data_IF_805125682567
#
_entry.id   IF_805125682567
#
_cell.length_a   1.000
_cell.length_b   1.000
_cell.length_c   1.000
_cell.angle_alpha   90.00
_cell.angle_beta   90.00
_cell.angle_gamma   90.00
#
_symmetry.space_group_name_H-M   'P 1'
#
loop_
_entity.id
_entity.type
_entity.pdbx_description
1 polymer ?
#
# COMPACT_ATOMS: atom_id res chain seq x y z
N UNK A 1 -0.48 -7.61 18.83
CA UNK A 1 -0.19 -7.02 18.09
C UNK A 1 0.34 -7.38 16.76
N UNK A 2 -0.46 -7.55 15.23
CA UNK A 2 0.09 -8.28 14.54
C UNK A 2 1.92 -7.66 14.02
N UNK A 3 2.60 -8.34 13.45
CA UNK A 3 4.00 -7.63 13.12
C UNK A 3 4.11 -6.85 11.95
N UNK A 4 4.52 -5.70 12.48
CA UNK A 4 4.99 -4.50 11.13
C UNK A 4 5.63 -5.09 9.57
N UNK A 5 4.91 -5.52 8.68
CA UNK A 5 5.87 -6.00 7.46
C UNK A 5 6.36 -5.34 7.35
N UNK A 6 8.05 -5.54 6.88
CA UNK A 6 8.93 -4.71 6.35
C UNK A 6 9.22 -5.68 4.83
N UNK A 7 9.77 -4.95 3.61
CA UNK A 7 9.74 -5.10 2.28
C UNK A 7 10.93 -5.59 2.45
N UNK A 8 12.27 -6.56 1.81
CA UNK A 8 13.15 -6.45 1.37
C UNK A 8 13.68 -6.14 -0.18
N UNK A 9 13.98 -5.72 -0.78
CA UNK A 9 14.42 -6.16 -1.94
C UNK A 9 15.67 -5.99 -2.36
N UNK A 10 16.38 -6.86 -2.63
CA UNK A 10 18.58 -6.45 -2.91
C UNK A 10 18.52 -7.79 -4.45
N UNK A 11 17.53 -7.01 -5.47
CA UNK A 11 17.61 -7.90 -6.55
C UNK A 11 17.73 -9.39 -6.59
N UNK A 12 18.08 -10.18 -5.78
CA UNK A 12 18.28 -11.99 -5.46
C UNK A 12 19.25 -12.44 -6.77
N UNK A 13 19.74 -11.94 -7.46
CA UNK A 13 20.32 -12.68 -8.84
C UNK A 13 21.76 -12.99 -8.84
N UNK A 14 22.59 -12.27 -7.89
CA UNK A 14 23.94 -13.48 -7.49
C UNK A 14 24.01 -13.79 -5.81
N UNK A 15 24.31 -14.72 -5.67
CA UNK A 15 24.61 -15.29 -4.19
C UNK A 15 25.05 -14.13 -3.18
N UNK A 16 25.52 -13.40 -3.89
CA UNK A 16 25.99 -11.90 -2.71
C UNK A 16 25.19 -10.92 -2.53
N UNK A 17 24.04 -10.68 -3.34
CA UNK A 17 22.68 -10.19 -3.41
C UNK A 17 22.09 -11.04 -2.54
N UNK A 18 21.82 -12.39 -2.25
CA UNK A 18 20.68 -12.94 -1.64
C UNK A 18 21.05 -13.17 -0.11
N UNK A 19 22.72 -13.36 -0.20
CA UNK A 19 23.22 -12.91 1.35
C UNK A 19 22.76 -12.21 2.01
N UNK A 20 23.00 -10.90 1.41
CA UNK A 20 22.74 -9.50 1.68
C UNK A 20 20.93 -9.21 2.30
N UNK A 21 20.60 -10.33 1.26
CA UNK A 21 19.17 -9.63 1.53
C UNK A 21 18.39 -10.50 2.75
N UNK A 22 19.06 -12.04 2.58
CA UNK A 22 19.24 -12.70 3.87
C UNK A 22 19.31 -11.97 5.17
N UNK A 23 20.51 -11.46 5.29
CA UNK A 23 21.19 -10.82 6.49
C UNK A 23 20.17 -10.15 6.76
N UNK A 24 19.53 -8.74 6.28
CA UNK A 24 18.60 -7.94 6.35
C UNK A 24 17.22 -8.63 6.60
N UNK A 25 17.04 -9.56 6.07
CA UNK A 25 15.75 -10.41 6.24
C UNK A 25 15.62 -10.83 7.94
N UNK A 26 17.01 -11.56 8.25
CA UNK A 26 17.20 -11.87 10.18
C UNK A 26 17.39 -11.15 10.88
N UNK A 27 17.56 -9.77 10.18
CA UNK A 27 17.87 -8.92 11.10
C UNK A 27 16.81 -8.50 11.87
N UNK A 28 15.46 -7.95 10.70
CA UNK A 28 14.55 -7.64 10.88
C UNK A 28 13.70 -8.32 11.74
N UNK A 29 13.62 -10.10 11.58
CA UNK A 29 12.78 -11.01 12.00
C UNK A 29 13.45 -10.88 13.43
N UNK A 30 14.39 -10.79 13.37
CA UNK A 30 15.22 -10.81 15.45
C UNK A 30 14.77 -9.75 16.20
N UNK A 31 14.30 -8.91 15.34
CA UNK A 31 14.02 -7.15 16.12
C UNK A 31 12.03 -7.35 16.35
N UNK A 32 11.86 -7.46 17.35
CA UNK A 32 10.63 -7.55 18.10
C UNK A 32 9.57 -6.51 17.61
N UNK A 33 8.34 -7.26 16.73
CA UNK A 33 7.40 -6.39 16.74
C UNK A 33 7.65 -6.15 15.01
N UNK A 34 8.62 -6.43 14.68
CA UNK A 34 8.34 -6.62 12.86
C UNK A 34 8.98 -8.32 12.23
N UNK A 35 8.18 -8.10 10.71
CA UNK A 35 8.81 -9.26 9.91
C UNK A 35 8.90 -8.77 8.46
N UNK A 36 9.72 -9.50 8.58
CA UNK A 36 10.49 -9.15 6.80
C UNK A 36 9.88 -10.23 6.01
N UNK A 37 9.77 -9.42 4.69
CA UNK A 37 9.07 -10.26 3.64
C UNK A 37 10.35 -10.42 2.76
N UNK A 38 10.66 -11.56 2.37
CA UNK A 38 11.62 -11.53 1.13
C UNK A 38 11.52 -12.12 0.22
N UNK A 39 11.06 -12.16 -0.66
CA UNK A 39 10.54 -12.66 -2.23
C UNK A 39 11.46 -13.74 -2.44
N UNK A 40 11.94 -15.20 -2.19
CA UNK A 40 12.81 -15.72 -2.96
C UNK A 40 12.45 -16.42 -4.31
N UNK A 41 13.08 -15.83 -5.43
CA UNK A 41 12.37 -16.29 -6.88
C UNK A 41 11.65 -16.88 -6.73
N UNK A 42 10.51 -15.88 -7.54
CA UNK A 42 9.04 -16.23 -7.90
C UNK A 42 9.00 -16.03 -9.09
N UNK A 43 8.42 -17.20 -10.08
CA UNK A 43 9.12 -17.90 -11.48
C UNK A 43 7.65 -17.55 -12.27
N UNK A 44 6.47 -16.90 -11.84
CA UNK A 44 5.55 -16.65 -12.47
C UNK A 44 4.31 -15.67 -12.19
N UNK A 45 3.84 -15.13 -13.22
CA UNK A 45 3.01 -14.24 -13.23
C UNK A 45 1.93 -14.04 -12.04
N UNK A 46 1.74 -15.29 -11.73
CA UNK A 46 -0.23 -15.36 -11.28
C UNK A 46 1.10 -15.11 -9.47
N UNK A 47 2.32 -15.55 -9.15
CA UNK A 47 2.81 -15.69 -7.84
C UNK A 47 3.51 -14.02 -7.83
N UNK A 48 3.71 -13.41 -8.83
CA UNK A 48 4.23 -11.98 -8.76
C UNK A 48 3.07 -11.11 -8.44
N UNK A 49 2.22 -10.93 -9.03
CA UNK A 49 0.73 -10.38 -8.27
C UNK A 49 0.72 -10.93 -6.68
N UNK A 50 0.30 -12.21 -6.41
CA UNK A 50 0.35 -12.70 -4.92
C UNK A 50 0.94 -12.41 -4.10
N UNK A 51 2.11 -12.53 -4.47
CA UNK A 51 3.58 -12.48 -3.22
C UNK A 51 3.79 -10.88 -3.03
N UNK A 52 4.45 -10.69 -4.46
CA UNK A 52 5.07 -9.65 -4.25
C UNK A 52 4.53 -8.59 -4.27
N UNK A 53 3.61 -8.00 -5.26
CA UNK A 53 2.69 -6.71 -4.84
C UNK A 53 1.93 -6.86 -3.43
N UNK A 54 1.01 -8.10 -3.47
CA UNK A 54 0.77 -7.94 -2.15
C UNK A 54 1.43 -7.59 -0.46
N UNK A 55 2.61 -8.06 -0.56
CA UNK A 55 3.56 -8.02 0.32
C UNK A 55 3.93 -5.93 0.22
N UNK A 56 4.49 -5.45 -0.89
CA UNK A 56 4.31 -4.42 -1.05
C UNK A 56 2.99 -3.60 -0.62
N UNK A 57 2.12 -4.09 -0.76
CA UNK A 57 1.07 -3.15 -0.48
C UNK A 57 0.59 -3.19 0.92
N UNK A 58 1.01 -4.16 1.73
CA UNK A 58 0.77 -4.36 2.81
C UNK A 58 2.02 -3.96 4.48
N UNK A 59 3.36 -3.28 3.22
CA UNK A 59 4.33 -3.69 4.18
C UNK A 59 4.24 -2.02 5.00
N UNK A 60 4.99 -1.62 6.18
CA UNK A 60 4.73 -0.57 7.46
C UNK A 60 6.10 -0.10 6.64
N UNK A 61 7.28 -0.56 6.17
CA UNK A 61 8.27 0.19 5.39
C UNK A 61 9.47 -0.67 4.80
N UNK A 62 10.26 -0.31 3.91
CA UNK A 62 11.02 -1.22 3.01
C UNK A 62 12.43 -1.11 3.26
N UNK A 63 13.30 -1.52 3.17
CA UNK A 63 14.65 -2.10 3.01
C UNK A 63 15.14 -2.49 1.14
N UNK A 64 16.02 -1.42 0.70
CA UNK A 64 16.07 -2.11 -0.89
C UNK A 64 17.68 -1.72 -0.42
N UNK A 65 17.89 -2.42 -1.53
CA UNK A 65 19.76 -2.94 -2.06
C UNK A 65 20.00 -2.67 -3.42
N UNK A 66 20.94 -1.46 -3.70
CA UNK A 66 20.84 -1.28 -5.31
C UNK A 66 21.80 -1.67 -5.35
N UNK A 67 21.97 -3.01 -5.99
CA UNK A 67 23.57 -3.76 -6.90
C UNK A 67 23.78 -3.33 -7.78
N UNK A 68 24.97 -3.18 -8.50
CA UNK A 68 25.74 -2.59 -9.77
C UNK A 68 25.31 -3.81 -10.85
N UNK A 69 24.62 -3.62 -11.65
CA UNK A 69 24.37 -4.18 -12.90
C UNK A 69 24.87 -4.22 -13.77
N UNK A 70 26.04 -3.44 -13.87
CA UNK A 70 26.47 -3.43 -15.51
C UNK A 70 26.87 -1.70 -15.96
N UNK A 71 27.60 -1.29 -16.84
CA UNK A 71 28.03 -0.02 -17.26
C UNK A 71 26.64 0.40 -18.20
N UNK A 72 26.69 1.50 -18.31
CA UNK A 72 25.79 2.13 -19.37
C UNK A 72 26.49 3.20 -20.37
N UNK A 73 26.59 3.00 -21.36
CA UNK A 73 27.15 3.80 -21.96
C UNK A 73 25.75 4.92 -22.93
N UNK A 74 26.63 5.58 -22.98
CA UNK A 74 25.52 7.02 -23.78
C UNK A 74 25.37 6.59 -25.04
N UNK A 75 24.58 7.69 -25.58
CA UNK A 75 24.31 7.87 -26.83
C UNK A 75 25.50 8.13 -27.65
N UNK A 76 26.53 9.09 -27.07
CA UNK A 76 27.78 9.35 -27.53
C UNK A 76 29.24 8.90 -27.20
N UNK A 77 29.18 7.37 -26.86
CA UNK A 77 29.80 6.38 -26.90
C UNK A 77 30.22 6.91 -25.19
N UNK A 78 29.76 7.85 -24.61
CA UNK A 78 31.11 7.86 -22.98
C UNK A 78 30.11 7.15 -22.02
N UNK A 79 31.07 6.60 -20.81
CA UNK A 79 30.40 5.75 -20.03
C UNK A 79 29.99 6.82 -19.10
N UNK A 80 28.52 6.35 -18.85
CA UNK A 80 27.63 7.69 -18.09
C UNK A 80 28.08 7.02 -16.19
N UNK A 81 27.88 5.45 -15.75
CA UNK A 81 28.19 4.63 -15.32
C UNK A 81 27.55 3.55 -14.93
N UNK A 82 27.39 2.94 -13.57
CA UNK A 82 26.50 1.81 -13.44
C UNK A 82 25.14 1.82 -13.15
N UNK A 83 24.48 1.07 -14.04
CA UNK A 83 22.92 0.68 -13.47
C UNK A 83 22.58 -0.21 -12.51
N UNK A 84 21.78 0.49 -11.34
CA UNK A 84 20.82 -0.56 -10.40
C UNK A 84 20.11 -1.43 -11.25
N UNK A 85 19.50 -3.08 -10.25
CA UNK A 85 18.48 -3.58 -10.61
C UNK A 85 17.19 -3.04 -11.05
N UNK A 86 16.81 -3.26 -12.31
CA UNK A 86 15.93 -2.54 -13.13
C UNK A 86 14.45 -2.91 -11.86
N UNK A 87 14.70 -4.03 -11.76
CA UNK A 87 13.06 -4.87 -10.89
C UNK A 87 13.29 -3.92 -9.52
N UNK A 88 14.44 -4.01 -8.79
CA UNK A 88 13.84 -3.18 -7.40
C UNK A 88 13.63 -1.45 -7.86
N UNK A 89 14.17 -0.78 -8.77
CA UNK A 89 13.30 0.50 -8.99
C UNK A 89 12.24 0.52 -9.46
N UNK A 90 11.59 -0.57 -9.73
CA UNK A 90 10.11 -0.72 -10.29
C UNK A 90 9.45 -0.93 -9.12
N UNK A 91 9.90 -1.65 -8.04
CA UNK A 91 9.39 -2.14 -6.20
C UNK A 91 9.21 -0.65 -5.90
N UNK A 92 10.31 0.14 -5.51
CA UNK A 92 10.57 1.53 -5.22
C UNK A 92 9.38 2.44 -5.83
N UNK A 93 9.41 2.49 -7.24
CA UNK A 93 8.22 3.32 -7.47
C UNK A 93 7.11 3.15 -7.44
N UNK A 94 6.38 1.91 -7.18
CA UNK A 94 5.19 0.94 -6.82
C UNK A 94 5.14 1.88 -5.41
N UNK A 95 6.17 2.09 -4.31
CA UNK A 95 6.21 2.30 -3.01
C UNK A 95 6.00 3.78 -2.82
N UNK A 96 6.86 4.65 -4.04
CA UNK A 96 6.54 5.80 -3.48
C UNK A 96 5.17 6.11 -4.03
N UNK A 97 4.80 5.88 -5.45
CA UNK A 97 2.98 5.35 -5.61
C UNK A 97 2.19 4.99 -4.55
N UNK A 98 2.28 4.14 -3.82
CA UNK A 98 0.91 3.92 -2.82
C UNK A 98 1.90 5.48 -1.34
N UNK A 99 2.84 5.87 -1.61
CA UNK A 99 2.99 6.55 -0.82
C UNK A 99 2.22 7.46 -1.32
N UNK A 100 1.60 8.29 -2.23
CA UNK A 100 1.41 8.81 -2.74
C UNK A 100 -0.28 9.27 -2.77
N UNK A 101 -0.37 7.80 -2.78
CA UNK A 101 -1.88 7.22 -3.03
C UNK A 101 -2.66 7.57 -1.49
N UNK A 102 -1.88 6.82 -0.82
CA UNK A 102 -2.35 6.49 0.96
C UNK A 102 -1.92 7.89 1.59
N UNK A 103 -1.86 9.06 0.88
CA UNK A 103 -0.88 10.25 1.67
C UNK A 103 -0.54 10.11 2.87
N UNK A 104 0.37 8.80 2.94
CA UNK A 104 0.99 8.15 3.96
C UNK A 104 2.58 7.64 4.29
N UNK A 105 3.49 8.10 4.21
CA UNK A 105 4.45 8.21 4.97
C UNK A 105 5.08 6.53 5.11
N UNK A 106 5.82 6.05 3.79
CA UNK A 106 6.52 4.91 3.80
C UNK A 106 8.07 4.93 4.31
N UNK A 107 8.48 4.43 5.20
CA UNK A 107 9.80 4.63 5.79
C UNK A 107 10.84 3.16 4.89
N UNK A 108 11.68 4.27 4.53
CA UNK A 108 12.59 3.57 3.38
C UNK A 108 13.64 3.39 3.72
N UNK A 109 14.65 2.45 4.01
CA UNK A 109 16.22 2.42 3.98
C UNK A 109 16.59 1.93 3.03
N UNK A 110 17.65 2.80 2.21
CA UNK A 110 18.21 2.62 0.85
C UNK A 110 19.36 2.06 1.11
N UNK A 111 20.32 0.81 0.68
CA UNK A 111 21.67 1.13 0.19
C UNK A 111 22.07 1.12 -1.28
N UNK A 112 23.41 1.27 -1.77
CA UNK A 112 23.84 1.42 -3.11
C UNK A 112 25.45 1.48 -2.67
N UNK A 113 25.50 0.21 -3.92
CA UNK A 113 26.94 0.41 -4.20
C UNK A 113 27.59 1.36 -4.88
N UNK A 114 29.13 1.52 -4.61
CA UNK A 114 29.77 2.71 -4.82
C UNK A 114 29.87 3.13 -6.12
N UNK A 115 29.86 2.45 -7.06
CA UNK A 115 29.65 2.08 -8.66
C UNK A 115 27.97 3.15 -9.18
N UNK A 116 26.76 2.40 -8.44
CA UNK A 116 25.87 2.90 -9.26
C UNK A 116 25.27 4.20 -8.88
N UNK A 117 24.90 4.60 -10.49
CA UNK A 117 24.23 5.77 -10.46
C UNK A 117 22.86 5.89 -10.37
N UNK A 118 22.21 6.64 -9.78
CA UNK A 118 20.51 6.84 -9.59
C UNK A 118 20.17 7.63 -10.84
N UNK A 119 19.09 6.67 -11.60
CA UNK A 119 18.67 7.27 -13.09
C UNK A 119 17.06 7.46 -12.82
N UNK A 120 16.82 8.29 -13.56
CA UNK A 120 14.76 8.17 -14.18
C UNK A 120 14.15 8.24 -12.73
N UNK A 121 12.61 7.95 -12.41
CA UNK A 121 12.69 8.67 -11.19
C UNK A 121 13.40 8.75 -9.82
N UNK A 122 14.40 7.94 -9.84
CA UNK A 122 15.26 8.21 -8.47
C UNK A 122 16.19 9.45 -8.80
N UNK A 123 16.21 10.07 -9.41
CA UNK A 123 17.14 11.72 -8.92
C UNK A 123 15.93 12.62 -8.43
N UNK A 124 14.68 12.09 -8.92
CA UNK A 124 13.87 12.59 -8.20
C UNK A 124 13.03 12.36 -6.75
N UNK A 125 13.09 10.90 -6.76
CA UNK A 125 12.85 10.71 -5.44
C UNK A 125 14.09 10.94 -4.37
N UNK A 126 13.72 11.33 -3.46
CA UNK A 126 14.63 12.04 -1.76
C UNK A 126 14.88 10.44 -1.22
N UNK A 127 16.11 9.62 -1.34
CA UNK A 127 15.84 8.24 -0.98
C UNK A 127 17.09 8.46 -0.42
N UNK A 128 18.21 8.99 -0.72
CA UNK A 128 19.24 9.64 0.34
C UNK A 128 19.63 8.20 0.68
N UNK A 129 20.16 7.38 -0.18
CA UNK A 129 20.76 5.64 0.00
C UNK A 129 22.18 5.53 0.42
N UNK A 130 22.41 4.61 1.73
CA UNK A 130 23.68 4.95 2.12
C UNK A 130 24.50 3.70 1.46
N UNK A 131 26.07 4.40 1.49
CA UNK A 131 26.90 3.00 1.13
C UNK A 131 26.95 1.75 1.75
N UNK A 132 26.61 0.60 0.60
CA UNK A 132 26.45 -0.90 0.95
C UNK A 132 27.76 -1.09 2.01
N UNK A 133 28.06 -1.11 2.61
CA UNK A 133 28.77 -1.83 3.62
C UNK A 133 28.95 -3.24 4.35
N UNK A 134 29.82 -3.31 5.39
CA UNK A 134 30.28 -4.79 5.75
C UNK A 134 28.77 -5.67 6.30
N UNK A 135 28.75 -6.47 6.44
CA UNK A 135 27.45 -7.48 7.53
C UNK A 135 27.33 -6.55 8.38
N UNK A 136 28.41 -6.76 9.48
CA UNK A 136 27.94 -5.46 10.24
C UNK A 136 27.22 -4.06 10.38
N UNK A 137 27.74 -3.62 9.87
CA UNK A 137 27.52 -2.35 9.69
C UNK A 137 26.20 -2.42 8.83
N UNK A 138 25.70 -3.10 7.81
CA UNK A 138 24.40 -3.15 7.17
C UNK A 138 23.26 -3.80 8.53
N UNK A 139 23.96 -4.52 9.58
CA UNK A 139 22.73 -5.05 10.21
C UNK A 139 22.41 -3.86 11.58
N UNK A 140 23.73 -3.56 11.49
CA UNK A 140 23.59 -1.82 12.22
C UNK A 140 22.49 -1.04 12.26
N UNK A 141 22.93 -0.34 10.66
CA UNK A 141 22.10 0.52 10.09
C UNK A 141 20.50 0.33 10.40
N UNK A 142 20.03 -1.27 9.48
CA UNK A 142 18.50 -1.70 9.85
C UNK A 142 18.28 -1.58 10.92
N UNK A 143 18.76 -1.47 12.20
CA UNK A 143 18.23 -2.23 13.81
C UNK A 143 17.98 -0.89 14.12
N UNK A 144 19.18 0.25 13.62
CA UNK A 144 18.97 1.65 14.19
C UNK A 144 17.78 2.33 13.49
N UNK A 145 17.68 1.82 12.53
CA UNK A 145 16.32 2.56 11.48
C UNK A 145 15.02 1.97 11.92
N UNK A 146 15.04 0.68 12.55
CA UNK A 146 14.03 0.21 12.56
C UNK A 146 13.13 0.47 14.35
N UNK A 147 14.44 1.27 15.12
CA UNK A 147 13.81 1.74 16.05
C UNK A 147 13.76 3.23 16.09
N UNK A 148 14.52 4.13 15.09
CA UNK A 148 14.07 5.44 15.04
C UNK A 148 12.90 5.83 14.36
N UNK A 149 12.73 4.89 12.69
CA UNK A 149 11.43 5.43 12.57
C UNK A 149 10.23 4.88 12.35
N UNK A 150 9.39 5.84 12.16
CA UNK A 150 7.79 5.84 12.54
C UNK A 150 7.13 4.98 11.34
N UNK A 151 6.77 3.85 12.06
CA UNK A 151 5.89 2.71 11.02
C UNK A 151 4.44 2.80 11.48
N UNK A 152 3.82 3.15 10.46
CA UNK A 152 2.65 3.08 10.54
C UNK A 152 1.93 2.06 10.32
N UNK A 153 0.62 2.02 10.68
CA UNK A 153 0.08 0.26 10.31
C UNK A 153 -0.42 0.44 8.74
N UNK A 154 0.07 -0.55 8.06
CA UNK A 154 -0.25 -1.31 6.61
C UNK A 154 -2.06 -0.60 6.34
N UNK A 155 -2.04 -0.28 5.21
CA UNK A 155 -3.48 0.06 4.19
C UNK A 155 -4.16 -0.63 4.94
N UNK A 156 -4.21 -2.05 5.11
CA UNK A 156 -5.11 -3.32 5.22
C UNK A 156 -5.76 -3.31 6.91
N UNK A 157 -4.74 -2.52 7.80
CA UNK A 157 -5.33 -2.88 8.86
C UNK A 157 -5.49 -1.64 9.25
N UNK A 158 -5.47 -0.41 8.75
CA UNK A 158 -5.90 0.84 8.98
C UNK A 158 -7.42 0.60 8.18
N UNK A 159 -7.20 0.28 7.18
CA UNK A 159 -8.92 -0.22 6.51
C UNK A 159 -9.47 -0.96 7.29
N UNK A 160 -9.15 -2.57 8.08
CA UNK A 160 -10.07 -3.24 8.78
C UNK A 160 -10.45 -2.30 10.35
N UNK A 161 -9.79 -1.41 10.33
CA UNK A 161 -10.20 -1.23 11.60
C UNK A 161 -11.35 0.10 11.79
N UNK A 162 -11.34 0.81 10.02
CA UNK A 162 -11.98 1.95 9.53
C UNK A 162 -13.66 0.93 9.56
N UNK A 163 -13.33 0.06 8.86
CA UNK A 163 -14.60 -0.97 8.27
C UNK A 163 -14.76 -1.82 9.46
N UNK A 164 -14.82 -2.06 11.16
CA UNK A 164 -15.10 -2.84 11.98
C UNK A 164 -16.17 -1.41 12.96
N UNK A 165 -15.89 -0.39 12.19
CA UNK A 165 -16.87 0.83 12.88
C UNK A 165 -18.21 0.60 12.05
N UNK A 166 -17.66 0.35 11.00
CA UNK A 166 -19.08 0.93 10.10
C UNK A 166 -20.31 -0.75 11.18
N UNK A 167 -21.71 -0.16 11.25
CA UNK A 167 -22.66 -1.64 11.30
C UNK A 167 -23.54 -1.76 10.50
N UNK A 168 -23.81 -2.93 10.44
CA UNK A 168 -24.68 -3.78 9.47
C UNK A 168 -25.35 -2.52 8.22
N UNK A 169 -26.11 -1.44 9.05
CA UNK A 169 -26.56 -0.49 8.50
C UNK A 169 -25.57 0.64 7.19
N UNK A 170 -24.36 0.91 8.33
CA UNK A 170 -23.53 1.18 7.14
C UNK A 170 -23.21 1.12 6.12
N UNK A 171 -22.71 -0.44 6.27
CA UNK A 171 -22.30 -1.15 5.13
C UNK A 171 -23.46 -1.63 3.92
N UNK A 172 -24.42 -2.16 4.35
CA UNK A 172 -25.59 -1.69 3.25
C UNK A 172 -25.64 -0.45 2.38
N UNK A 173 -25.39 0.38 3.60
CA UNK A 173 -25.69 2.23 2.23
C UNK A 173 -24.53 1.84 1.99
N UNK A 174 -23.15 1.25 1.99
CA UNK A 174 -22.19 1.83 1.26
C UNK A 174 -22.17 0.75 0.40
N UNK A 175 -23.09 -0.27 0.07
CA UNK A 175 -23.17 -1.66 -0.82
C UNK A 175 -24.09 -0.80 -2.10
N UNK A 176 -25.10 -0.12 -1.64
CA UNK A 176 -26.19 0.26 -2.51
C UNK A 176 -25.00 1.71 -3.03
N UNK A 177 -24.25 2.21 -2.49
CA UNK A 177 -23.19 3.70 -3.20
C UNK A 177 -22.49 3.01 -4.08
N UNK A 178 -21.66 1.73 -3.95
CA UNK A 178 -21.10 1.24 -5.00
C UNK A 178 -21.83 0.53 -5.76
N UNK A 179 -23.13 0.01 -5.89
CA UNK A 179 -24.22 -0.16 -7.37
C UNK A 179 -24.38 0.91 -7.91
N UNK A 180 -24.71 1.88 -7.77
CA UNK A 180 -24.53 3.16 -8.28
C UNK A 180 -23.52 3.63 -8.85
N UNK A 181 -22.42 2.70 -8.69
CA UNK A 181 -20.78 3.29 -9.24
C UNK A 181 -20.12 3.68 -7.89
N UNK A 182 -20.18 4.55 -6.84
CA UNK A 182 -19.33 4.91 -6.06
C UNK A 182 -18.96 6.17 -5.83
N UNK A 183 -19.25 7.12 -7.03
CA UNK A 183 -19.02 8.36 -7.44
C UNK A 183 -19.94 9.77 -7.44
N UNK A 184 -19.73 10.18 -6.94
CA UNK A 184 -20.74 11.63 -6.84
C UNK A 184 -22.01 11.21 -6.82
N UNK A 185 -22.35 10.56 -6.07
CA UNK A 185 -23.93 9.49 -6.33
C UNK A 185 -24.87 10.36 -5.61
N UNK A 186 -26.07 10.84 -6.21
CA UNK A 186 -26.80 11.24 -5.10
C UNK A 186 -27.64 10.64 -4.09
N UNK A 187 -27.62 11.27 -3.27
CA UNK A 187 -28.48 10.49 -1.36
C UNK A 187 -29.56 9.56 -2.04
N UNK A 188 -30.70 10.93 -2.65
CA UNK A 188 -31.24 9.35 -3.38
C UNK A 188 -31.37 8.50 -4.30
N UNK A 189 -30.30 8.38 -4.92
CA UNK A 189 -30.12 7.27 -5.93
C UNK A 189 -29.49 6.15 -4.84
N UNK A 190 -28.23 6.38 -3.84
CA UNK A 190 -28.36 5.20 -2.89
C UNK A 190 -29.55 4.78 -2.05
N UNK A 191 -30.02 5.75 -1.90
CA UNK A 191 -31.25 5.70 -1.03
C UNK A 191 -32.36 4.45 -1.51
N UNK A 192 -32.39 4.59 -2.91
CA UNK A 192 -33.11 3.76 -4.11
C UNK A 192 -32.39 2.12 -4.15
N UNK A 193 -30.92 2.46 -4.37
CA UNK A 193 -30.49 1.06 -4.10
C UNK A 193 -30.56 0.14 -3.51
N UNK A 194 -30.28 0.91 -1.94
CA UNK A 194 -30.56 0.51 -1.01
C UNK A 194 -32.16 -0.20 -0.58
N UNK A 195 -33.06 0.58 -0.86
CA UNK A 195 -34.09 0.17 -0.94
C UNK A 195 -34.38 -1.51 -1.25
N UNK A 196 -33.67 -1.31 -2.80
CA UNK A 196 -33.98 -2.59 -4.00
C UNK A 196 -32.66 -3.33 -3.82
N UNK A 197 -31.89 -3.38 -3.11
CA UNK A 197 -30.90 -4.22 -2.65
C UNK A 197 -31.33 -5.57 -1.55
N UNK A 198 -31.59 -4.40 -0.53
CA UNK A 198 -32.19 -4.93 1.04
C UNK A 198 -33.39 -5.50 1.02
N UNK A 199 -34.18 -5.22 0.18
CA UNK A 199 -36.22 -4.84 0.34
C UNK A 199 -36.05 -3.87 1.30
N UNK A 200 -35.70 -2.96 1.74
CA UNK A 200 -36.04 -1.88 3.13
C UNK A 200 -36.71 -1.08 2.32
N UNK A 201 -37.83 -0.63 3.25
CA UNK A 201 -39.07 0.50 3.04
C UNK A 201 -38.58 1.89 3.04
N UNK A 202 -39.05 2.86 2.19
CA UNK A 202 -38.55 4.16 2.19
C UNK A 202 -38.32 4.98 3.39
N UNK A 203 -38.61 4.93 4.54
CA UNK A 203 -38.72 5.62 5.67
C UNK A 203 -37.55 5.07 6.37
N UNK A 204 -37.53 3.63 6.80
CA UNK A 204 -36.65 3.09 7.11
C UNK A 204 -35.14 3.30 6.04
N UNK A 205 -35.51 3.34 4.86
CA UNK A 205 -33.75 3.60 4.37
C UNK A 205 -33.35 5.08 4.05
N UNK A 206 -34.37 5.70 4.92
CA UNK A 206 -33.84 7.63 4.39
C UNK A 206 -33.18 7.45 6.45
N UNK A 207 -33.49 6.82 6.98
CA UNK A 207 -32.89 6.78 8.20
C UNK A 207 -31.85 5.94 8.42
N UNK A 208 -31.27 4.92 7.35
CA UNK A 208 -30.21 3.94 7.46
C UNK A 208 -29.17 5.07 7.10
N UNK A 209 -29.70 5.71 5.66
CA UNK A 209 -28.32 6.98 5.49
C UNK A 209 -28.05 7.83 6.31
N UNK A 210 -29.07 8.53 6.45
CA UNK A 210 -28.54 9.53 7.91
C UNK A 210 -27.75 9.05 8.83
N UNK A 211 -27.87 7.58 9.30
CA UNK A 211 -27.15 7.02 10.33
C UNK A 211 -25.77 6.64 9.79
N UNK A 212 -26.06 6.07 8.98
CA UNK A 212 -24.23 5.57 8.14
C UNK A 212 -23.52 7.11 7.45
N UNK A 213 -24.05 8.33 7.48
CA UNK A 213 -23.31 9.50 7.09
C UNK A 213 -22.31 9.55 8.30
N UNK A 214 -22.93 9.83 9.86
CA UNK A 214 -22.27 10.02 11.04
C UNK A 214 -21.08 8.91 11.10
N UNK A 215 -21.20 7.23 10.85
CA UNK A 215 -20.62 6.57 11.00
C UNK A 215 -19.28 6.71 9.23
N UNK A 216 -19.53 7.32 8.45
CA UNK A 216 -18.95 7.91 7.42
C UNK A 216 -18.22 8.99 7.62
N UNK A 217 -18.23 9.98 8.52
CA UNK A 217 -17.89 11.11 8.68
C UNK A 217 -16.57 11.00 10.13
N UNK A 218 -16.92 9.15 10.69
CA UNK A 218 -16.03 9.21 11.58
C UNK A 218 -15.12 8.12 10.55
N UNK A 219 -14.97 7.39 9.98
CA UNK A 219 -14.46 6.46 9.36
C UNK A 219 -13.65 6.49 8.06
N UNK A 220 -13.97 8.58 7.77
CA UNK A 220 -13.46 8.80 6.56
C UNK A 220 -13.37 7.71 5.18
N UNK A 221 -14.27 6.85 5.23
CA UNK A 221 -14.39 5.79 3.92
C UNK A 221 -15.33 6.25 2.74
N UNK A 222 -16.35 7.26 3.22
CA UNK A 222 -17.25 8.10 2.16
C UNK A 222 -16.98 9.20 2.32
N UNK A 223 -16.22 10.26 1.37
CA UNK A 223 -16.53 11.37 1.56
C UNK A 223 -18.44 11.98 1.11
N UNK A 224 -18.75 13.18 2.16
CA UNK A 224 -19.78 13.69 1.87
C UNK A 224 -19.86 14.89 1.28
N UNK A 225 -20.41 15.30 -0.03
CA UNK A 225 -20.05 16.39 -0.97
C UNK A 225 -21.57 16.97 -0.18
N UNK A 226 -22.15 18.10 0.32
CA UNK A 226 -22.89 19.13 0.16
C UNK A 226 -23.25 19.79 -0.90
N UNK A 227 -24.33 19.61 -1.54
CA UNK A 227 -24.20 20.79 -2.71
C UNK A 227 -25.21 21.77 -2.93
N UNK A 228 -25.28 22.69 -2.50
CA UNK A 228 -27.18 23.82 -2.09
C UNK A 228 -28.09 23.83 -3.18
N UNK A 229 -27.46 23.21 -4.18
CA UNK A 229 -28.63 23.91 -5.54
C UNK A 229 -28.85 21.97 -6.24
N UNK A 230 -28.09 20.93 -5.77
CA UNK A 230 -28.30 19.71 -6.25
C UNK A 230 -28.63 18.43 -5.36
N UNK A 231 -28.55 18.67 -3.96
CA UNK A 231 -28.68 17.91 -2.93
C UNK A 231 -27.31 17.24 -2.93
N UNK A 232 -27.41 16.51 -1.63
CA UNK A 232 -25.70 15.80 -0.96
C UNK A 232 -25.69 14.51 -1.79
N UNK A 233 -24.65 14.56 -2.10
CA UNK A 233 -23.54 13.21 -2.95
C UNK A 233 -22.62 12.69 -2.00
N UNK A 234 -22.55 11.61 -2.10
CA UNK A 234 -22.13 10.17 -1.91
C UNK A 234 -20.47 9.67 -2.90
N UNK A 235 -19.44 10.00 -1.98
CA UNK A 235 -18.18 9.53 -3.10
C UNK A 235 -17.62 8.76 -1.89
N UNK A 236 -17.05 7.38 -2.74
CA UNK A 236 -16.43 6.46 -1.60
C UNK A 236 -14.69 7.46 -1.47
N UNK A 237 -14.06 7.32 -0.44
CA UNK A 237 -12.98 7.76 -0.87
C UNK A 237 -11.93 6.73 -1.46
N UNK A 238 -11.30 7.71 -2.77
CA UNK A 238 -10.34 7.29 -3.78
C UNK A 238 -9.36 5.76 -3.23
N UNK A 239 -8.41 6.22 -1.74
CA UNK A 239 -8.14 5.45 -1.36
C UNK A 239 -8.59 4.06 -1.03
N UNK A 240 -9.57 4.24 -0.26
CA UNK A 240 -10.22 2.89 0.34
C UNK A 240 -11.12 2.17 -0.83
N UNK A 241 -11.19 2.26 -2.09
CA UNK A 241 -12.56 2.26 -3.14
C UNK A 241 -12.10 0.63 -3.41
N UNK A 242 -10.71 0.61 -3.42
CA UNK A 242 -10.25 -1.09 -3.90
C UNK A 242 -10.82 -2.36 -2.73
N UNK A 243 -10.44 -1.91 -1.52
CA UNK A 243 -10.70 -1.92 0.08
C UNK A 243 -12.29 -2.75 -0.02
N UNK A 244 -12.59 -1.64 -0.16
CA UNK A 244 -14.25 -0.94 0.28
C UNK A 244 -15.18 -2.46 -1.09
N UNK A 245 -14.76 -2.33 -2.41
CA UNK A 245 -15.37 -3.35 -3.44
C UNK A 245 -14.94 -4.39 -3.21
N UNK A 246 -13.94 -4.70 -2.55
CA UNK A 246 -13.21 -6.06 -2.24
C UNK A 246 -14.01 -6.76 -1.09
N UNK A 247 -14.55 -6.10 -0.25
CA UNK A 247 -14.98 -6.07 1.28
C UNK A 247 -16.04 -6.56 1.24
N UNK A 248 -16.92 -5.76 0.76
CA UNK A 248 -18.36 -5.65 0.58
C UNK A 248 -18.90 -6.64 -0.46
N UNK A 249 -18.28 -7.45 -1.77
CA UNK A 249 -18.29 -8.36 -2.31
C UNK A 249 -17.98 -9.52 -1.20
N UNK A 250 -16.93 -9.46 -0.13
CA UNK A 250 -17.21 -10.72 0.54
C UNK A 250 -18.01 -10.89 1.68
N UNK A 251 -18.69 -9.55 1.91
CA UNK A 251 -19.60 -9.45 2.79
C UNK A 251 -20.44 -10.17 2.37
N UNK A 252 -21.40 -9.15 1.00
CA UNK A 252 -22.46 -9.72 0.62
C UNK A 252 -22.43 -11.31 0.05
N UNK A 253 -21.66 -12.32 0.15
CA UNK A 253 -21.47 -13.62 -0.28
C UNK A 253 -21.66 -14.10 1.05
N UNK A 254 -21.79 -14.05 2.45
CA UNK A 254 -21.39 -14.35 3.53
C UNK A 254 -23.33 -14.06 3.85
N UNK A 255 -23.52 -12.95 3.52
CA UNK A 255 -25.05 -12.69 4.38
C UNK A 255 -26.24 -13.20 2.87
N UNK A 256 -25.57 -13.98 2.54
CA UNK A 256 -27.02 -15.07 1.92
C UNK A 256 -27.24 -15.93 1.93
#
# INVERSE_FOLDING_TARGET
>A
MAKKLIFVSCGQLTEDEKTVGLLIKTTIDATAGFEAYFAQAVQDFEALGRHVLEAIRRCAGAVVVLHDRGVVIGADGKEWGSRSSVWVNQERAILAYRQFFESQKIPLLAFIEPKVKLEGAMTSLIVNPRPLGTAPEVASAVKAWLSSSEFSAGSDEVFARKWNQLTDVGRRVLAGLLEEGGYNVKETAVRHAVMRQFHMQSNPATEAISKAKLEFINTDLVKLIHNKHSGDELSVHPTWEFHLRRQIADWLSVGR
#
